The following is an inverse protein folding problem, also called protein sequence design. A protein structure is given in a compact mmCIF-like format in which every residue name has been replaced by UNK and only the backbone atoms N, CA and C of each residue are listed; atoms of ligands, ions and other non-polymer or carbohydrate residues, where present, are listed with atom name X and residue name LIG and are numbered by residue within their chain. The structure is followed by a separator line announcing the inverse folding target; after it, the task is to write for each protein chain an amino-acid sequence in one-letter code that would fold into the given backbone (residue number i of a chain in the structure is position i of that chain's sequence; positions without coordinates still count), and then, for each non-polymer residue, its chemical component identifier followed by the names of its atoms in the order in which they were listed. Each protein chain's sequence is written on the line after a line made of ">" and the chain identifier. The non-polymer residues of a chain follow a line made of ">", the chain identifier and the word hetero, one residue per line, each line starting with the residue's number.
data_IF_789810383110
#
_entry.id   IF_789810383110
#
_cell.length_a   1.000
_cell.length_b   1.000
_cell.length_c   1.000
_cell.angle_alpha   90.00
_cell.angle_beta   90.00
_cell.angle_gamma   90.00
#
_symmetry.space_group_name_H-M   'P 1'
#
loop_
_entity.id
_entity.type
_entity.pdbx_description
1 polymer ?
#
# COMPACT_ATOMS: atom_id res chain seq x y z
N UNK A 1 -0.43 12.74 -15.69
CA UNK A 1 -2.15 12.00 -15.99
C UNK A 1 -1.93 11.52 -14.57
N UNK A 2 -3.03 11.40 -13.62
CA UNK A 2 -3.23 10.92 -12.27
C UNK A 2 -4.14 10.09 -13.09
N UNK A 3 -3.70 9.05 -13.28
CA UNK A 3 -4.70 7.53 -13.12
C UNK A 3 -5.68 7.21 -12.12
N UNK A 4 -6.87 7.83 -11.78
CA UNK A 4 -7.78 7.62 -10.86
C UNK A 4 -8.42 6.18 -10.82
N UNK A 5 -7.49 5.13 -9.86
CA UNK A 5 -7.78 4.05 -9.71
C UNK A 5 -9.48 3.70 -9.70
N UNK A 6 -10.00 3.04 -10.65
CA UNK A 6 -11.36 2.72 -10.96
C UNK A 6 -11.91 1.33 -9.83
N UNK A 7 -12.59 1.02 -9.23
CA UNK A 7 -13.51 -0.01 -8.68
C UNK A 7 -14.91 -0.08 -9.38
N UNK A 8 -14.95 -1.75 -9.86
CA UNK A 8 -16.48 -2.09 -10.28
C UNK A 8 -16.68 -2.95 -9.11
N UNK A 9 -17.92 -3.00 -8.50
CA UNK A 9 -18.26 -3.72 -7.25
C UNK A 9 -19.36 -4.87 -7.84
N UNK A 10 -19.01 -6.03 -7.97
CA UNK A 10 -19.96 -7.51 -8.17
C UNK A 10 -20.64 -7.87 -7.30
N UNK A 11 -21.21 -8.74 -7.17
CA UNK A 11 -22.05 -9.31 -6.19
C UNK A 11 -20.58 -10.22 -4.86
N UNK A 12 -20.11 -11.10 -6.21
CA UNK A 12 -18.68 -11.83 -5.13
C UNK A 12 -17.55 -11.53 -5.58
N UNK A 13 -17.21 -10.55 -6.17
CA UNK A 13 -15.85 -9.83 -6.64
C UNK A 13 -15.82 -8.54 -7.07
N UNK A 14 -14.83 -7.74 -6.95
CA UNK A 14 -14.34 -6.40 -7.45
C UNK A 14 -13.72 -6.74 -8.45
N UNK A 15 -13.55 -5.81 -9.54
CA UNK A 15 -12.87 -5.52 -10.67
C UNK A 15 -12.11 -4.30 -10.57
N UNK A 16 -10.76 -4.16 -9.94
CA UNK A 16 -10.19 -3.25 -9.36
C UNK A 16 -8.82 -2.74 -10.93
N UNK A 17 -9.16 -1.69 -11.50
CA UNK A 17 -8.29 -1.24 -12.36
C UNK A 17 -7.49 -0.41 -12.29
N UNK A 18 -5.99 -0.76 -12.46
CA UNK A 18 -4.89 -0.38 -11.31
C UNK A 18 -3.66 -0.08 -12.78
N UNK A 19 -2.52 1.04 -12.13
CA UNK A 19 -2.11 1.99 -12.82
C UNK A 19 -0.81 1.08 -12.50
N UNK A 20 0.05 0.15 -13.16
CA UNK A 20 1.19 -0.34 -12.72
C UNK A 20 2.26 0.79 -13.66
N UNK A 21 3.16 1.56 -13.05
CA UNK A 21 4.12 2.31 -13.72
C UNK A 21 5.05 1.75 -14.06
N UNK A 22 5.84 0.34 -13.62
CA UNK A 22 6.74 -0.24 -14.64
C UNK A 22 6.21 -0.45 -15.64
N UNK A 23 4.94 -1.23 -15.77
CA UNK A 23 4.54 -1.41 -17.18
C UNK A 23 3.83 -0.10 -18.09
N UNK A 24 3.99 0.47 -17.50
CA UNK A 24 3.29 1.86 -17.81
C UNK A 24 1.83 1.68 -18.83
N UNK A 25 1.19 0.91 -17.85
CA UNK A 25 -0.08 0.36 -18.53
C UNK A 25 -1.14 0.19 -17.02
N UNK A 26 -2.67 0.09 -17.57
CA UNK A 26 -3.41 -0.42 -16.74
C UNK A 26 -3.67 -1.99 -16.47
N UNK A 27 -3.80 -2.35 -15.95
CA UNK A 27 -4.09 -3.72 -15.39
C UNK A 27 -5.85 -4.08 -14.60
N UNK A 28 -6.20 -4.87 -15.19
CA UNK A 28 -7.75 -5.09 -14.76
C UNK A 28 -7.33 -6.60 -13.85
N UNK A 29 -7.84 -6.41 -12.63
CA UNK A 29 -7.86 -7.68 -11.57
C UNK A 29 -9.39 -7.83 -10.97
N UNK A 30 -9.61 -8.96 -11.42
CA UNK A 30 -10.69 -9.71 -10.42
C UNK A 30 -10.63 -9.98 -8.90
N UNK A 31 -10.84 -9.98 -7.88
CA UNK A 31 -10.45 -9.84 -6.44
C UNK A 31 -11.83 -10.21 -5.66
N UNK A 32 -11.56 -11.51 -5.42
CA UNK A 32 -13.19 -12.31 -4.30
C UNK A 32 -12.81 -11.44 -3.15
N UNK A 33 -14.10 -10.73 -2.95
CA UNK A 33 -14.87 -9.89 -1.98
C UNK A 33 -14.22 -11.01 -0.35
N UNK A 34 -14.55 -12.54 -0.59
CA UNK A 34 -14.75 -13.42 0.59
C UNK A 34 -12.84 -12.94 1.19
N UNK A 35 -11.86 -13.09 -0.21
CA UNK A 35 -10.44 -13.09 0.20
C UNK A 35 -9.84 -11.82 1.14
N UNK A 36 -10.78 -10.53 0.89
CA UNK A 36 -10.69 -9.29 1.13
C UNK A 36 -11.30 -9.32 2.21
N UNK A 37 -12.33 -10.26 2.69
CA UNK A 37 -13.03 -9.42 3.84
C UNK A 37 -12.34 -10.84 4.62
N UNK A 38 -11.38 -11.66 5.03
CA UNK A 38 -10.49 -12.50 5.22
C UNK A 38 -9.80 -11.64 5.84
N UNK A 39 -9.00 -11.54 4.65
CA UNK A 39 -7.30 -10.48 5.03
C UNK A 39 -8.06 -9.00 5.42
N UNK A 40 -9.13 -8.70 5.84
CA UNK A 40 -9.36 -7.21 6.21
C UNK A 40 -10.13 -7.53 7.46
N UNK A 41 -8.87 -7.15 8.21
CA UNK A 41 -9.33 -7.34 9.76
C UNK A 41 -9.77 -6.10 10.34
N UNK A 42 -9.68 -5.44 10.18
CA UNK A 42 -10.04 -3.14 10.86
C UNK A 42 -9.76 -2.26 9.66
N UNK A 43 -8.53 -2.25 8.76
CA UNK A 43 -8.15 -1.32 7.79
C UNK A 43 -8.07 -1.51 6.22
N UNK A 44 -6.71 -2.31 6.63
CA UNK A 44 -6.60 -2.40 4.84
C UNK A 44 -6.02 -3.60 4.50
N UNK A 45 -6.32 -4.57 3.55
CA UNK A 45 -6.06 -5.79 2.38
C UNK A 45 -4.96 -5.38 1.57
N UNK A 46 -4.11 -5.93 1.60
CA UNK A 46 -3.09 -5.88 0.62
C UNK A 46 -2.82 -7.09 -0.81
N UNK A 47 -3.70 -7.28 -1.71
CA UNK A 47 -3.56 -7.80 -2.49
C UNK A 47 -2.29 -7.76 -3.45
N UNK A 48 -1.49 -8.96 -3.50
CA UNK A 48 -0.23 -8.75 -4.36
C UNK A 48 -0.61 -9.66 -5.72
N UNK A 49 -0.25 -9.08 -6.59
CA UNK A 49 -0.30 -9.61 -7.91
C UNK A 49 0.92 -9.67 -8.59
N UNK A 50 1.63 -10.40 -9.17
CA UNK A 50 2.81 -10.87 -9.75
C UNK A 50 2.40 -10.89 -11.66
N UNK A 51 2.74 -10.24 -12.15
CA UNK A 51 2.69 -10.11 -13.69
C UNK A 51 4.16 -9.68 -14.22
N UNK A 52 4.08 -9.41 -15.59
CA UNK A 52 5.36 -8.69 -16.49
C UNK A 52 4.30 -8.05 -18.11
N UNK A 53 4.96 -6.99 -18.73
CA UNK A 53 4.62 -6.71 -19.70
C UNK A 53 4.85 -7.67 -21.16
N UNK A 54 3.95 -8.10 -21.29
CA UNK A 54 3.98 -8.78 -22.54
C UNK A 54 4.55 -8.02 -23.53
N UNK A 55 4.15 -6.04 -23.80
CA UNK A 55 4.34 -5.67 -24.49
C UNK A 55 5.69 -4.76 -24.87
N UNK A 56 6.48 -5.08 -23.55
CA UNK A 56 7.71 -4.35 -23.39
C UNK A 56 8.39 -4.28 -24.96
N UNK A 57 9.26 -3.22 -24.82
CA UNK A 57 9.81 -2.30 -25.85
C UNK A 57 11.14 -3.17 -26.00
N UNK A 58 11.63 -3.70 -26.93
CA UNK A 58 13.20 -4.77 -26.85
C UNK A 58 14.07 -3.58 -27.23
N UNK A 59 13.85 -2.99 -27.90
CA UNK A 59 14.63 -1.70 -28.26
C UNK A 59 15.32 -0.67 -27.20
N UNK A 60 14.78 -0.75 -26.18
CA UNK A 60 14.84 0.35 -25.34
C UNK A 60 15.33 -0.22 -23.78
N UNK A 61 16.57 0.28 -23.58
CA UNK A 61 17.52 -0.55 -22.67
C UNK A 61 17.20 -0.53 -21.21
N UNK A 62 16.10 1.07 -21.03
CA UNK A 62 15.77 1.23 -19.33
C UNK A 62 14.16 0.40 -19.63
N UNK A 63 13.54 -0.13 -20.60
CA UNK A 63 12.67 -0.91 -19.99
C UNK A 63 12.67 -2.80 -19.85
N UNK A 64 12.64 -2.18 -18.18
CA UNK A 64 12.36 -3.80 -17.86
C UNK A 64 11.20 -4.71 -17.32
N UNK A 65 10.09 -3.67 -18.08
CA UNK A 65 8.76 -4.06 -17.25
C UNK A 65 8.75 -5.69 -18.13
N UNK A 66 9.58 -6.17 -19.02
CA UNK A 66 9.42 -7.70 -19.32
C UNK A 66 10.15 -8.85 -17.88
N UNK A 67 10.60 -8.38 -17.07
CA UNK A 67 10.70 -8.66 -16.39
C UNK A 67 9.42 -9.15 -15.17
N UNK A 68 9.58 -10.51 -14.12
CA UNK A 68 8.45 -10.20 -13.39
C UNK A 68 8.44 -9.44 -12.48
N UNK A 69 7.18 -8.55 -11.83
CA UNK A 69 7.05 -7.88 -10.95
C UNK A 69 6.03 -7.61 -10.11
N UNK A 70 5.88 -7.16 -9.08
CA UNK A 70 4.53 -7.19 -8.36
C UNK A 70 3.62 -5.81 -8.23
N UNK A 71 2.49 -6.15 -8.55
CA UNK A 71 1.50 -4.55 -8.22
C UNK A 71 1.16 -4.90 -7.06
N UNK A 72 1.30 -4.47 -5.46
CA UNK A 72 0.54 -4.72 -4.53
C UNK A 72 -0.60 -3.23 -4.55
N UNK A 73 -2.01 -3.79 -4.45
CA UNK A 73 -3.16 -3.37 -4.73
C UNK A 73 -3.38 -2.89 -3.10
N UNK A 74 -3.97 -1.89 -2.31
CA UNK A 74 -3.93 -1.56 -0.89
C UNK A 74 -5.40 -1.39 -1.07
N UNK A 75 -6.27 -2.16 -0.88
CA UNK A 75 -8.27 -1.77 -0.73
C UNK A 75 -8.64 -2.13 0.85
N UNK A 76 -9.90 -0.96 1.27
CA UNK A 76 -10.31 -0.87 2.13
C UNK A 76 -11.50 -1.64 2.28
N UNK A 77 -11.82 -1.49 3.82
CA UNK A 77 -13.62 -1.89 3.92
C UNK A 77 -14.42 -1.82 2.66
N UNK A 78 -14.59 -0.85 2.64
CA UNK A 78 -15.47 -0.49 1.35
C UNK A 78 -15.24 -1.03 0.04
N UNK A 79 -14.35 -2.16 0.18
CA UNK A 79 -13.58 -2.58 -1.37
C UNK A 79 -13.28 -1.34 -2.52
N UNK A 80 -12.79 -0.57 -1.81
CA UNK A 80 -11.92 0.81 -2.93
C UNK A 80 -10.39 0.50 -3.05
N UNK A 81 -10.02 0.55 -3.83
CA UNK A 81 -8.34 1.36 -4.03
C UNK A 81 -7.75 2.16 -3.54
N UNK A 82 -7.44 1.82 -2.35
CA UNK A 82 -6.28 3.57 -1.75
C UNK A 82 -5.17 3.45 -2.55
N UNK A 83 -4.88 2.22 -2.54
CA UNK A 83 -3.21 2.84 -3.70
C UNK A 83 -2.89 1.88 -4.27
N UNK A 84 -1.58 1.81 -5.05
CA UNK A 84 -0.98 0.98 -5.82
C UNK A 84 0.52 1.06 -5.68
N UNK A 85 1.38 0.17 -5.15
CA UNK A 85 2.23 0.02 -5.62
C UNK A 85 3.42 -1.05 -6.48
N UNK A 86 4.00 -0.57 -6.99
CA UNK A 86 5.10 -1.78 -8.35
C UNK A 86 6.35 -1.55 -7.66
N UNK A 87 6.73 -3.06 -7.94
CA UNK A 87 8.26 -3.30 -7.29
C UNK A 87 8.56 -4.27 -8.23
N UNK A 88 10.40 -4.58 -8.52
CA UNK A 88 10.31 -5.75 -8.55
C UNK A 88 11.27 -6.85 -7.27
N UNK A 89 10.83 -8.02 -7.38
CA UNK A 89 11.03 -8.90 -5.89
C UNK A 89 10.37 -8.62 -5.06
N UNK A 90 10.71 -9.29 -3.70
CA UNK A 90 9.59 -9.31 -2.92
C UNK A 90 9.29 -8.53 -1.79
N UNK A 91 9.48 -7.62 -2.09
CA UNK A 91 9.28 -6.70 -1.09
C UNK A 91 9.54 -5.08 -2.33
N UNK A 92 8.32 -4.04 -1.34
CA UNK A 92 8.41 -2.81 -2.75
C UNK A 92 9.77 -1.26 -2.18
N UNK A 93 10.77 -1.69 -0.78
CA UNK A 93 11.21 -0.79 -0.61
C UNK A 93 13.03 -1.55 -0.95
N UNK A 94 13.45 -1.69 -1.69
CA UNK A 94 15.19 -1.94 -1.73
C UNK A 94 15.33 -0.80 -1.04
N UNK A 95 17.04 -0.76 -0.40
CA UNK A 95 17.74 -0.23 -0.16
C UNK A 95 18.24 1.28 -0.87
N UNK A 96 18.43 0.73 -2.57
CA UNK A 96 18.97 1.99 -3.47
C UNK A 96 17.93 2.45 -4.45
N UNK A 97 16.43 2.72 -3.63
CA UNK A 97 15.50 3.36 -4.35
C UNK A 97 14.97 4.13 -3.08
N UNK A 98 16.31 4.69 -2.30
CA UNK A 98 15.13 5.60 -1.04
C UNK A 98 16.42 6.67 -0.90
N UNK A 99 15.63 8.12 -1.19
CA UNK A 99 16.45 9.07 -1.18
C UNK A 99 17.11 9.28 0.50
N UNK A 100 18.11 9.48 0.35
CA UNK A 100 18.66 10.37 1.76
C UNK A 100 17.84 11.39 2.48
N UNK A 101 17.19 10.67 3.70
CA UNK A 101 16.57 11.14 4.63
C UNK A 101 15.10 11.06 4.56
N UNK A 102 15.00 10.37 3.46
CA UNK A 102 13.85 9.48 3.41
C UNK A 102 13.34 8.60 5.02
N UNK A 103 12.01 9.46 5.34
CA UNK A 103 11.50 8.72 6.63
C UNK A 103 10.50 7.64 6.08
N UNK A 104 10.67 6.38 6.47
CA UNK A 104 9.63 5.03 6.64
C UNK A 104 9.14 4.56 8.10
N UNK A 105 7.94 4.67 8.35
CA UNK A 105 7.66 4.31 9.25
C UNK A 105 7.63 2.61 10.11
N UNK A 106 8.05 2.16 11.08
CA UNK A 106 7.77 0.60 11.36
C UNK A 106 6.77 0.91 12.55
N UNK A 107 5.92 -0.23 12.68
CA UNK A 107 5.10 -0.82 13.79
C UNK A 107 6.60 -1.63 14.53
N UNK A 108 6.19 -1.42 15.50
CA UNK A 108 7.16 -1.69 17.01
C UNK A 108 6.55 -3.02 17.55
N UNK A 109 5.44 -2.99 17.82
CA UNK A 109 4.86 -3.90 18.49
C UNK A 109 3.63 -4.89 17.77
N UNK A 110 3.62 -5.77 17.45
CA UNK A 110 2.34 -6.61 17.21
C UNK A 110 0.73 -5.59 17.54
N UNK A 111 0.22 -4.98 17.04
CA UNK A 111 -1.14 -4.67 17.57
C UNK A 111 -2.42 -5.89 16.73
N UNK A 112 -3.19 -6.10 17.87
CA UNK A 112 -4.00 -6.99 17.59
C UNK A 112 -5.25 -6.29 17.01
N UNK A 113 -6.27 -6.80 16.21
CA UNK A 113 -7.44 -5.72 15.22
C UNK A 113 -8.39 -5.85 16.51
N UNK A 114 -8.01 -6.67 17.72
CA UNK A 114 -8.93 -6.61 19.07
C UNK A 114 -8.94 -5.04 19.84
N UNK A 115 -7.71 -4.67 19.97
CA UNK A 115 -7.32 -3.27 19.96
C UNK A 115 -8.01 -2.31 19.33
N UNK A 116 -8.95 -2.69 18.23
CA UNK A 116 -9.60 -1.40 18.28
C UNK A 116 -10.91 -1.75 19.10
N UNK A 117 -11.75 -2.89 18.80
CA UNK A 117 -12.65 -3.50 19.51
C UNK A 117 -12.90 -2.80 20.81
N UNK A 118 -11.78 -2.97 21.68
CA UNK A 118 -11.46 -2.58 22.82
C UNK A 118 -11.35 -0.80 23.24
N UNK A 119 -11.63 -0.43 21.60
CA UNK A 119 -11.58 1.18 22.12
C UNK A 119 -9.78 1.82 22.67
N UNK A 120 -8.95 0.87 22.38
CA UNK A 120 -7.63 1.42 22.92
C UNK A 120 -6.90 1.96 21.78
N UNK A 121 -7.01 2.01 20.42
CA UNK A 121 -6.79 2.49 19.31
C UNK A 121 -8.48 2.82 18.69
N UNK A 122 -8.39 4.02 17.33
CA UNK A 122 -9.27 4.39 16.79
C UNK A 122 -8.99 3.31 15.43
N UNK A 123 -10.20 2.93 14.61
CA UNK A 123 -9.93 2.76 13.21
C UNK A 123 -8.89 3.51 12.30
N UNK A 124 -9.13 4.42 12.51
CA UNK A 124 -8.17 5.17 11.60
C UNK A 124 -6.63 5.31 12.48
N UNK A 125 -6.69 5.06 13.08
CA UNK A 125 -5.11 4.43 14.23
C UNK A 125 -4.60 3.32 13.28
N UNK A 126 -5.32 2.26 13.77
CA UNK A 126 -5.18 1.35 13.02
C UNK A 126 -5.07 1.04 11.11
N UNK A 127 -5.69 1.86 10.57
CA UNK A 127 -5.57 1.95 9.23
C UNK A 127 -4.38 2.25 8.95
N UNK A 128 -3.47 3.13 9.67
CA UNK A 128 -1.90 4.09 9.58
C UNK A 128 -1.15 3.21 9.86
N UNK A 129 -1.50 1.92 10.85
CA UNK A 129 -0.73 1.37 11.53
C UNK A 129 -0.10 0.76 10.50
N UNK A 130 -0.97 -0.28 9.97
CA UNK A 130 -0.82 -1.25 8.57
C UNK A 130 -0.12 -0.61 7.26
N UNK A 131 -0.36 0.49 7.36
CA UNK A 131 0.97 0.97 6.13
C UNK A 131 2.01 1.37 6.88
N UNK A 132 2.52 1.18 8.37
CA UNK A 132 3.86 1.21 8.80
C UNK A 132 4.51 -0.04 8.86
N UNK A 133 4.61 -0.12 7.85
CA UNK A 133 5.20 -2.03 7.49
C UNK A 133 6.86 -1.79 6.82
N UNK A 134 7.28 -0.40 7.29
CA UNK A 134 9.13 -0.41 6.61
C UNK A 134 8.95 -0.88 5.43
N UNK A 135 7.82 -0.65 4.95
CA UNK A 135 7.48 -0.85 3.37
C UNK A 135 7.09 0.56 2.39
N UNK A 136 6.20 1.15 3.18
CA UNK A 136 6.12 2.55 2.79
C UNK A 136 6.17 3.65 3.49
N UNK A 137 6.94 5.09 2.64
CA UNK A 137 7.24 6.34 2.84
C UNK A 137 6.40 6.85 3.88
N UNK A 138 6.34 8.12 4.42
CA UNK A 138 5.29 8.67 4.99
C UNK A 138 4.67 9.42 4.06
N UNK A 139 4.89 10.06 2.78
CA UNK A 139 4.42 10.53 1.87
C UNK A 139 3.56 9.46 1.10
N UNK A 140 3.96 8.04 0.90
CA UNK A 140 3.08 7.12 0.14
C UNK A 140 2.26 6.37 1.34
N UNK A 141 2.68 6.81 2.63
CA UNK A 141 1.18 6.52 4.09
C UNK A 141 0.40 7.34 3.42
N UNK A 142 0.80 8.53 3.26
CA UNK A 142 -0.85 9.87 3.28
C UNK A 142 -1.95 9.70 2.08
N UNK A 143 -0.96 9.42 0.78
CA UNK A 143 -1.31 9.26 0.00
C UNK A 143 -2.09 7.86 -0.18
N UNK A 144 -1.79 6.77 0.01
CA UNK A 144 -2.58 5.78 0.19
C UNK A 144 -4.09 6.04 1.48
N UNK A 145 -3.63 6.57 2.70
CA UNK A 145 -4.50 6.87 3.48
C UNK A 145 -5.60 7.57 3.11
N UNK A 146 -5.32 8.62 2.18
CA UNK A 146 -5.90 9.71 1.50
C UNK A 146 -5.91 10.63 2.73
N UNK A 147 -4.93 10.69 3.75
CA UNK A 147 -4.61 11.77 5.01
C UNK A 147 -4.09 12.96 4.40
N UNK A 148 -4.10 14.43 4.68
CA UNK A 148 -3.14 15.68 4.55
C UNK A 148 -1.80 15.20 5.41
N UNK A 149 -0.90 15.66 4.77
CA UNK A 149 0.58 15.14 5.14
C UNK A 149 0.54 16.00 6.85
N UNK A 150 0.06 16.96 7.23
CA UNK A 150 0.31 17.76 8.56
C UNK A 150 -0.59 16.35 9.47
N UNK A 151 -1.79 16.29 9.15
CA UNK A 151 -3.08 15.04 9.59
C UNK A 151 -1.68 13.78 10.24
N UNK A 152 -0.79 13.40 8.97
CA UNK A 152 -0.26 12.57 8.99
C UNK A 152 0.99 12.61 10.02
N UNK A 153 1.47 13.82 9.91
CA UNK A 153 2.50 14.22 10.84
C UNK A 153 1.98 14.13 12.25
N UNK A 154 0.86 14.73 13.05
CA UNK A 154 0.38 14.65 14.12
C UNK A 154 0.24 13.25 14.40
N UNK A 155 -0.47 12.30 13.40
CA UNK A 155 -1.04 10.86 13.60
C UNK A 155 0.37 10.27 14.10
N UNK A 156 1.28 10.30 13.85
CA UNK A 156 2.55 9.73 13.93
C UNK A 156 3.17 10.37 14.99
N UNK A 157 2.94 11.47 15.49
CA UNK A 157 3.48 11.93 16.74
C UNK A 157 2.98 11.62 17.43
N UNK A 158 1.53 11.36 17.83
CA UNK A 158 0.83 9.90 18.92
C UNK A 158 0.91 8.84 18.42
N UNK A 159 1.17 7.87 17.60
CA UNK A 159 0.99 6.50 17.83
C UNK A 159 2.81 6.50 18.11
N UNK A 160 4.00 7.34 18.09
CA UNK A 160 5.16 7.78 18.49
C UNK A 160 5.41 7.60 19.92
N UNK A 161 4.39 8.80 20.55
CA UNK A 161 4.25 8.78 21.72
C UNK A 161 3.61 7.81 22.62
N UNK A 162 2.99 6.53 21.83
CA UNK A 162 2.55 5.26 22.50
C UNK A 162 3.05 4.25 22.38
N UNK A 163 3.79 4.29 21.60
CA UNK A 163 5.16 3.73 21.23
C UNK A 163 5.03 2.45 20.65
N UNK A 164 4.11 3.05 19.14
CA UNK A 164 3.36 1.86 18.27
C UNK A 164 4.18 1.84 17.34
N UNK A 165 5.13 2.26 16.82
CA UNK A 165 5.81 2.99 15.63
C UNK A 165 6.78 3.50 16.04
N UNK A 166 7.96 3.65 15.31
CA UNK A 166 9.51 4.59 14.76
C UNK A 166 9.69 5.03 13.45
N UNK A 167 10.38 5.89 13.53
CA UNK A 167 10.45 6.91 12.18
C UNK A 167 12.05 6.40 12.01
N UNK A 168 12.06 5.10 10.63
CA UNK A 168 13.55 4.62 10.28
C UNK A 168 13.88 6.24 9.31
N UNK A 169 14.80 6.89 9.61
CA UNK A 169 15.95 7.62 8.57
C UNK A 169 16.49 6.66 8.00
N UNK A 170 16.29 6.35 6.59
CA UNK A 170 17.62 5.99 5.60
C UNK A 170 18.32 7.26 5.17
N UNK A 171 19.65 6.78 5.07
CA UNK A 171 20.51 7.64 4.66
C UNK A 171 21.76 6.54 3.59
#
# INVERSE_FOLDING_TARGET
>A
MSFNNRTVKYFRTIRAYVYCDICNDVIGLDINKEDIRNGLQTGLYIYKYKHSNAHSDPDDPTDESWKEHTAGVYIDNKYEVRGIKCYFGDTPLTAEKIEEGTKVPIVEKDIPPMSVHLGMISPDEYRILQLCDGDNTLNEVADISGMDMKELEKMMAKLKEKGLISLIIRG
#
